data_IF_209096285339
#
_entry.id   IF_209096285339
#
_cell.length_a   1.000
_cell.length_b   1.000
_cell.length_c   1.000
_cell.angle_alpha   90.00
_cell.angle_beta   90.00
_cell.angle_gamma   90.00
#
_symmetry.space_group_name_H-M   'P 1'
#
loop_
_entity.id
_entity.type
_entity.pdbx_description
1 polymer ?
#
# COMPACT_ATOMS: atom_id res chain seq x y z
N UNK A 1 -0.09 7.11 23.81
CA UNK A 1 -0.59 6.83 22.99
C UNK A 1 -0.72 5.22 22.31
N UNK A 2 -1.89 4.72 22.50
CA UNK A 2 -1.61 3.02 21.82
C UNK A 2 -1.56 3.07 20.44
N UNK A 3 -0.53 2.55 19.68
CA UNK A 3 -0.22 2.19 18.42
C UNK A 3 -1.83 1.27 18.02
N UNK A 4 -2.41 1.15 17.71
CA UNK A 4 -3.40 0.51 17.30
C UNK A 4 -2.96 -0.05 15.75
N UNK A 5 -1.85 0.08 15.42
CA UNK A 5 -1.43 -0.58 14.10
C UNK A 5 0.01 -1.47 14.57
N UNK A 6 -0.35 -2.46 14.68
CA UNK A 6 0.81 -3.57 15.39
C UNK A 6 1.55 -3.87 14.11
N UNK A 7 0.86 -4.41 12.77
CA UNK A 7 1.25 -4.14 11.57
C UNK A 7 1.04 -4.03 10.19
N UNK A 8 1.73 -3.57 9.31
CA UNK A 8 1.18 -3.55 7.83
C UNK A 8 0.78 -4.58 7.11
N UNK A 9 0.24 -4.56 6.29
CA UNK A 9 0.02 -5.73 5.23
C UNK A 9 -0.06 -5.24 3.86
N UNK A 10 0.57 -5.83 3.05
CA UNK A 10 0.40 -5.32 1.42
C UNK A 10 0.21 -6.86 1.10
N UNK A 11 -1.07 -6.65 0.08
CA UNK A 11 -1.65 -7.67 -0.84
C UNK A 11 -1.69 -7.47 -2.35
N UNK A 12 -1.42 -8.13 -3.22
CA UNK A 12 -1.26 -8.43 -4.90
C UNK A 12 -2.62 -9.36 -4.83
N UNK A 13 -3.95 -8.65 -5.63
CA UNK A 13 -5.12 -9.15 -6.50
C UNK A 13 -4.22 -9.44 -8.11
N UNK A 14 -4.41 -10.85 -8.06
CA UNK A 14 -4.49 -11.14 -9.03
C UNK A 14 -5.73 -10.22 -9.98
N UNK A 15 -5.57 -10.46 -11.71
CA UNK A 15 -6.58 -9.70 -12.43
C UNK A 15 -8.02 -9.69 -11.78
N UNK A 16 -8.53 -9.33 -10.72
CA UNK A 16 -9.77 -8.83 -9.76
C UNK A 16 -11.03 -8.93 -10.62
N UNK A 17 -11.71 -9.72 -9.72
CA UNK A 17 -13.21 -9.63 -10.28
C UNK A 17 -14.00 -8.28 -10.82
N UNK A 18 -14.21 -7.28 -10.59
CA UNK A 18 -14.70 -5.93 -10.69
C UNK A 18 -13.57 -5.08 -11.69
N UNK A 19 -12.18 -5.91 -11.96
CA UNK A 19 -11.58 -5.15 -12.49
C UNK A 19 -10.17 -6.03 -13.13
N UNK A 20 -10.04 -5.87 -14.97
CA UNK A 20 -9.34 -6.89 -15.06
C UNK A 20 -7.72 -6.93 -15.24
N UNK A 21 -7.63 -5.39 -14.57
CA UNK A 21 -6.30 -5.24 -13.68
C UNK A 21 -5.35 -5.81 -12.67
N UNK A 22 -4.26 -6.00 -12.54
CA UNK A 22 -3.82 -6.14 -10.61
C UNK A 22 -3.75 -5.39 -10.05
N UNK A 23 -4.28 -5.49 -9.33
CA UNK A 23 -4.59 -4.60 -8.10
C UNK A 23 -3.38 -4.68 -6.57
N UNK A 24 -2.83 -4.04 -6.19
CA UNK A 24 -1.99 -3.60 -4.85
C UNK A 24 -2.63 -3.24 -3.66
N UNK A 25 -3.12 -3.72 -2.69
CA UNK A 25 -3.79 -3.76 -1.46
C UNK A 25 -2.96 -2.83 -0.10
N UNK A 26 -2.92 -2.27 0.22
CA UNK A 26 -1.83 -1.95 1.60
C UNK A 26 -2.66 -1.14 2.69
N UNK A 27 -2.74 -1.51 3.85
CA UNK A 27 -2.48 -0.81 5.55
C UNK A 27 -2.24 0.12 5.64
N UNK A 28 -2.42 1.42 6.42
CA UNK A 28 -1.81 2.04 7.22
C UNK A 28 -1.09 3.06 6.38
N UNK A 29 -2.00 3.34 4.90
CA UNK A 29 -1.27 4.46 3.67
C UNK A 29 -2.72 5.39 4.40
N UNK A 30 -2.17 6.92 4.86
CA UNK A 30 -3.21 7.41 4.52
C UNK A 30 -2.78 8.31 3.62
N UNK A 31 -4.35 9.03 3.19
CA UNK A 31 -4.50 9.88 1.90
C UNK A 31 -3.39 10.37 1.56
N UNK A 32 -2.92 11.30 1.86
CA UNK A 32 -1.86 12.18 2.11
C UNK A 32 -0.60 11.22 1.46
N UNK A 33 -0.41 9.92 2.32
CA UNK A 33 1.09 9.13 1.58
C UNK A 33 0.78 8.84 0.88
N UNK A 34 -0.58 8.15 -0.04
CA UNK A 34 -0.92 7.82 -0.84
C UNK A 34 -1.18 8.69 -2.51
N UNK A 35 -1.22 9.72 -2.04
CA UNK A 35 -1.19 11.05 -3.07
C UNK A 35 0.20 11.52 -3.46
N UNK A 36 1.03 11.79 -2.11
CA UNK A 36 2.19 11.80 -2.61
C UNK A 36 3.55 10.66 -3.05
N UNK A 37 2.88 9.30 -2.78
CA UNK A 37 3.28 8.18 -3.61
C UNK A 37 3.19 8.67 -5.02
N UNK A 38 1.66 8.76 -5.67
CA UNK A 38 1.45 8.84 -6.57
C UNK A 38 2.07 9.93 -7.31
N UNK A 39 2.18 11.14 -6.76
CA UNK A 39 2.66 12.31 -6.87
C UNK A 39 4.23 11.78 -7.51
N UNK A 40 4.97 11.16 -6.71
CA UNK A 40 5.92 10.76 -6.78
C UNK A 40 6.56 9.99 -7.99
N UNK A 41 5.15 9.12 -8.32
CA UNK A 41 5.80 8.41 -9.29
C UNK A 41 5.94 8.84 -10.88
N UNK A 42 5.42 10.27 -11.05
CA UNK A 42 5.11 11.17 -12.45
C UNK A 42 3.79 11.12 -12.60
N UNK A 43 2.83 10.30 -11.72
CA UNK A 43 1.42 10.26 -11.69
C UNK A 43 0.93 11.75 -11.29
N UNK A 44 1.15 12.44 -11.83
CA UNK A 44 0.60 14.16 -11.01
C UNK A 44 -0.15 14.75 -11.62
N UNK A 45 -1.10 14.19 -12.69
CA UNK A 45 -2.43 14.73 -13.10
C UNK A 45 -3.40 13.86 -13.57
N UNK A 46 -4.44 14.26 -13.33
CA UNK A 46 -5.65 13.34 -13.89
C UNK A 46 -6.64 14.11 -13.01
N UNK A 47 -7.85 12.54 -12.95
CA UNK A 47 -9.22 12.84 -12.17
C UNK A 47 -9.33 12.77 -10.71
N UNK A 48 -9.99 13.10 -10.04
CA UNK A 48 -10.29 13.11 -8.77
C UNK A 48 -11.97 13.11 -8.20
N UNK A 49 -11.82 11.74 -7.73
CA UNK A 49 -13.31 11.64 -7.11
C UNK A 49 -13.39 11.73 -5.67
N UNK A 50 -14.73 12.21 -4.56
CA UNK A 50 -14.44 11.90 -3.45
C UNK A 50 -15.42 11.28 -2.95
N UNK A 51 -15.50 10.85 -1.82
CA UNK A 51 -17.44 9.67 -1.03
C UNK A 51 -17.33 10.19 0.13
N UNK A 52 -18.12 10.30 1.00
CA UNK A 52 -18.21 10.64 2.14
C UNK A 52 -17.70 11.61 2.85
N UNK A 53 -16.92 11.80 4.15
CA UNK A 53 -16.26 12.62 5.05
C UNK A 53 -14.45 12.45 4.55
N UNK A 54 -13.57 13.72 3.92
CA UNK A 54 -12.52 13.82 3.39
C UNK A 54 -12.11 14.77 4.35
N UNK A 55 -11.58 15.00 5.80
CA UNK A 55 -11.52 16.09 6.37
C UNK A 55 -9.26 16.38 5.73
N UNK A 56 -8.78 15.64 4.90
CA UNK A 56 -8.08 15.74 4.69
C UNK A 56 -7.97 16.39 2.97
N UNK A 57 -9.14 16.91 3.02
CA UNK A 57 -8.90 17.60 1.71
C UNK A 57 -9.95 18.82 1.82
N UNK A 58 -9.36 19.61 1.07
CA UNK A 58 -9.89 21.29 1.14
C UNK A 58 -10.30 21.00 -0.28
N UNK A 59 -11.81 22.09 -0.16
CA UNK A 59 -12.46 22.71 -0.96
C UNK A 59 -12.68 21.52 -2.70
N UNK A 60 -12.55 20.59 -1.90
CA UNK A 60 -13.53 19.05 -3.12
C UNK A 60 -14.67 18.76 -2.60
N UNK A 61 -15.30 18.89 -3.14
CA UNK A 61 -16.52 18.45 -2.77
C UNK A 61 -16.91 16.75 -3.48
N UNK A 62 -18.00 16.46 -2.43
CA UNK A 62 -18.31 14.99 -2.47
C UNK A 62 -19.37 14.55 -4.23
N UNK A 63 -18.87 13.36 -4.63
CA UNK A 63 -19.66 13.42 -5.76
C UNK A 63 -19.02 13.83 -6.98
N UNK A 64 -18.20 14.70 -7.25
CA UNK A 64 -17.92 15.63 -7.85
C UNK A 64 -16.25 15.13 -8.46
N UNK A 65 -16.35 14.72 -10.22
CA UNK A 65 -14.86 14.62 -10.40
C UNK A 65 -14.62 15.81 -10.78
N UNK A 66 -13.38 16.10 -10.30
CA UNK A 66 -12.59 17.08 -10.43
C UNK A 66 -11.46 17.22 -11.30
N UNK A 67 -10.36 17.40 -12.25
CA UNK A 67 -9.66 17.53 -12.65
C UNK A 67 -8.29 18.12 -12.00
N UNK A 68 -7.26 17.42 -11.42
CA UNK A 68 -6.60 18.10 -10.44
C UNK A 68 -5.16 17.52 -10.87
N UNK A 69 -4.21 18.58 -10.53
CA UNK A 69 -2.55 18.70 -10.52
C UNK A 69 -2.06 18.59 -9.10
N UNK A 70 -1.45 17.45 -8.44
CA UNK A 70 -1.49 17.17 -7.29
C UNK A 70 -0.51 17.78 -6.89
N UNK A 71 0.82 18.34 -6.89
CA UNK A 71 1.74 19.48 -7.37
C UNK A 71 0.93 20.76 -6.89
N UNK A 72 0.06 21.11 -7.55
CA UNK A 72 -0.27 22.15 -7.02
C UNK A 72 -1.48 22.21 -5.93
N UNK A 73 -1.90 21.09 -5.53
CA UNK A 73 -2.67 20.31 -4.28
C UNK A 73 -1.79 20.34 -3.13
N UNK A 74 -0.82 20.21 -3.52
CA UNK A 74 0.21 20.17 -2.28
C UNK A 74 0.97 21.11 -2.08
N UNK A 75 1.46 22.00 -2.87
CA UNK A 75 2.05 23.59 -2.62
C UNK A 75 0.74 24.36 -1.95
N UNK A 76 -0.80 24.56 -1.90
CA UNK A 76 -1.72 24.80 -1.92
C UNK A 76 -2.29 24.35 -0.33
N UNK A 77 -1.73 23.09 -0.06
CA UNK A 77 -2.27 22.67 1.41
C UNK A 77 -3.71 22.60 1.28
N UNK A 78 -3.94 22.11 0.27
CA UNK A 78 -5.23 21.44 -0.47
C UNK A 78 -5.60 20.24 0.29
N UNK A 79 -4.31 19.12 -0.07
CA UNK A 79 -3.75 17.67 0.80
C UNK A 79 -3.48 18.04 2.17
N UNK A 80 -3.73 17.61 3.21
CA UNK A 80 -3.51 17.85 4.43
C UNK A 80 -2.77 16.60 4.93
N UNK A 81 -1.81 16.17 5.96
CA UNK A 81 -1.69 14.84 6.48
C UNK A 81 -2.55 14.70 8.04
N UNK A 82 -3.24 14.51 7.92
CA UNK A 82 -4.36 13.94 9.26
C UNK A 82 -3.87 12.67 10.08
N UNK A 83 -3.75 12.57 11.05
CA UNK A 83 -4.02 10.98 11.75
C UNK A 83 -4.98 10.97 12.26
N UNK A 84 -5.55 9.84 11.65
CA UNK A 84 -6.55 8.87 12.45
C UNK A 84 -7.78 8.27 10.71
N UNK A 85 -8.41 7.74 11.50
CA UNK A 85 -9.70 7.02 10.47
C UNK A 85 -10.56 8.23 10.29
N UNK A 86 -10.67 8.19 8.68
CA UNK A 86 -11.93 9.29 8.05
C UNK A 86 -13.27 8.21 7.42
N UNK A 87 -14.19 8.36 7.24
CA UNK A 87 -15.55 7.48 6.62
C UNK A 87 -15.67 8.49 5.72
N UNK A 88 -14.86 7.56 4.26
CA UNK A 88 -14.76 7.82 3.28
C UNK A 88 -14.10 7.27 1.98
N UNK A 89 -14.15 7.35 0.97
CA UNK A 89 -13.62 7.35 -0.05
C UNK A 89 -13.12 8.00 -0.97
N UNK A 90 -11.62 8.30 -1.39
CA UNK A 90 -10.91 8.62 -2.29
C UNK A 90 -10.44 8.23 -3.77
N UNK A 91 -11.19 8.04 -4.81
CA UNK A 91 -10.30 7.60 -6.24
C UNK A 91 -9.54 8.72 -6.93
N UNK A 92 -8.31 8.72 -7.59
CA UNK A 92 -7.37 9.63 -7.90
C UNK A 92 -7.70 8.34 -9.17
N UNK A 93 -7.73 9.18 -10.36
CA UNK A 93 -7.07 8.46 -11.94
C UNK A 93 -6.04 9.29 -12.50
N UNK A 94 -4.84 8.80 -12.67
CA UNK A 94 -3.75 9.50 -13.25
C UNK A 94 -3.79 9.07 -14.94
N UNK A 95 -4.68 10.33 -15.60
CA UNK A 95 -5.01 10.42 -16.80
C UNK A 95 -4.38 11.85 -17.89
N UNK A 96 -4.28 12.00 -18.71
CA UNK A 96 -3.59 13.25 -19.38
C UNK A 96 -5.54 13.99 -19.69
N UNK A 97 -5.35 15.49 -19.55
CA UNK A 97 -6.32 16.03 -19.22
C UNK A 97 -7.06 15.82 -21.46
N UNK A 98 -6.13 15.50 -22.20
CA UNK A 98 -6.90 14.93 -23.54
C UNK A 98 -7.73 13.95 -23.91
N UNK A 99 -7.59 13.21 -22.73
CA UNK A 99 -8.97 11.81 -22.49
C UNK A 99 -10.06 12.52 -22.15
N UNK A 100 -10.69 13.43 -22.23
CA UNK A 100 -11.47 14.35 -21.89
C UNK A 100 -12.22 13.80 -19.90
N UNK A 101 -13.04 14.45 -20.19
CA UNK A 101 -13.96 14.05 -18.78
C UNK A 101 -14.42 12.64 -18.70
N UNK A 102 -14.51 11.99 -17.48
CA UNK A 102 -15.02 10.89 -17.53
C UNK A 102 -16.41 10.66 -17.55
N UNK A 103 -16.80 9.32 -18.12
CA UNK A 103 -18.45 9.87 -18.48
C UNK A 103 -19.09 9.42 -16.52
N UNK A 104 -20.08 10.47 -16.46
CA UNK A 104 -20.76 9.76 -14.86
C UNK A 104 -21.55 8.62 -14.88
N UNK A 105 -21.57 8.02 -15.61
CA UNK A 105 -22.03 6.81 -16.26
C UNK A 105 -21.99 5.27 -15.10
N UNK A 106 -20.51 5.41 -14.86
CA UNK A 106 -19.82 4.47 -14.70
C UNK A 106 -18.97 4.60 -13.34
N UNK A 107 -18.77 3.69 -12.42
CA UNK A 107 -17.56 4.28 -11.56
C UNK A 107 -15.72 5.13 -11.85
N UNK A 108 -15.47 5.98 -10.87
CA UNK A 108 -14.29 6.20 -11.42
C UNK A 108 -13.05 5.72 -12.06
N UNK A 109 -12.54 4.45 -10.85
CA UNK A 109 -11.99 3.12 -11.30
C UNK A 109 -12.48 2.23 -12.71
N UNK A 110 -13.62 2.32 -12.92
CA UNK A 110 -14.20 1.51 -13.92
C UNK A 110 -13.57 2.11 -15.37
N UNK A 111 -13.90 3.00 -15.51
CA UNK A 111 -13.15 3.89 -16.52
C UNK A 111 -11.91 4.24 -16.58
N UNK A 112 -11.12 4.17 -15.71
CA UNK A 112 -9.72 4.49 -15.37
C UNK A 112 -9.32 2.78 -16.35
N UNK A 113 -9.90 2.17 -15.57
CA UNK A 113 -9.45 0.56 -16.29
C UNK A 113 -10.16 0.39 -17.62
N UNK A 114 -10.93 1.14 -18.32
CA UNK A 114 -11.38 0.61 -19.87
C UNK A 114 -10.27 1.46 -20.66
N UNK A 115 -9.73 2.71 -20.01
CA UNK A 115 -8.66 3.51 -20.37
C UNK A 115 -7.51 2.80 -20.06
N UNK A 116 -6.85 2.23 -19.60
CA UNK A 116 -5.34 1.40 -18.91
C UNK A 116 -4.77 2.34 -18.34
N UNK A 117 -5.31 2.89 -17.30
CA UNK A 117 -4.72 4.22 -16.37
C UNK A 117 -4.85 3.77 -15.45
N UNK A 118 -3.47 4.05 -14.39
CA UNK A 118 -3.46 3.67 -13.21
C UNK A 118 -4.05 4.89 -12.42
N UNK A 119 -4.25 4.11 -11.35
CA UNK A 119 -5.31 4.53 -10.37
C UNK A 119 -5.26 4.44 -8.93
N UNK A 120 -5.73 4.91 -7.94
CA UNK A 120 -5.55 5.10 -6.32
C UNK A 120 -6.84 5.12 -6.32
N UNK A 121 -7.06 4.32 -4.93
CA UNK A 121 -8.61 4.18 -4.16
C UNK A 121 -8.29 4.03 -2.81
N UNK A 122 -8.31 5.43 -2.24
CA UNK A 122 -8.06 4.89 -0.33
C UNK A 122 -9.67 5.19 0.32
N UNK A 123 -9.76 4.51 1.25
CA UNK A 123 -10.70 3.96 2.01
C UNK A 123 -10.08 4.63 3.50
N UNK A 124 -11.03 4.99 4.47
CA UNK A 124 -10.99 5.73 5.40
C UNK A 124 -9.71 6.30 6.10
N UNK A 125 -9.01 7.10 4.73
CA UNK A 125 -7.70 7.33 5.57
C UNK A 125 -6.76 6.36 5.74
N UNK A 126 -6.87 5.25 5.63
CA UNK A 126 -6.32 3.91 6.05
C UNK A 126 -5.74 2.95 4.92
N UNK A 127 -6.81 2.21 4.45
CA UNK A 127 -6.28 1.62 3.50
C UNK A 127 -6.00 2.11 1.56
N UNK A 128 -5.12 1.67 1.37
CA UNK A 128 -4.47 1.91 -0.53
C UNK A 128 -4.81 0.74 -1.42
N UNK A 129 -5.37 1.07 -2.18
CA UNK A 129 -5.44 -0.03 -3.30
C UNK A 129 -5.09 1.14 -4.47
N UNK A 130 -3.93 0.27 -4.88
CA UNK A 130 -3.26 0.42 -6.43
C UNK A 130 -3.51 0.05 -8.14
N UNK A 131 -4.13 0.52 -8.22
CA UNK A 131 -4.45 -0.34 -9.63
C UNK A 131 -3.74 -0.18 -11.12
N UNK A 132 -3.64 -0.80 -12.35
CA UNK A 132 -2.88 -0.25 -13.14
C UNK A 132 -1.22 -0.23 -13.24
N UNK A 133 -0.82 -0.52 -12.02
CA UNK A 133 0.68 -0.13 -11.60
C UNK A 133 1.36 -1.33 -12.67
N UNK A 134 2.62 -0.57 -13.15
CA UNK A 134 4.03 -1.80 -14.10
C UNK A 134 4.71 -2.59 -12.67
N UNK A 135 5.37 -3.49 -12.61
CA UNK A 135 6.15 -4.12 -11.82
C UNK A 135 7.44 -2.89 -11.77
N UNK A 136 7.90 -1.88 -12.48
CA UNK A 136 8.92 -0.83 -11.59
C UNK A 136 7.94 -0.34 -10.63
N UNK A 137 6.85 0.08 -10.74
CA UNK A 137 6.09 0.97 -10.00
C UNK A 137 5.70 -0.15 -8.35
N UNK A 138 5.25 -1.18 -8.66
CA UNK A 138 5.07 -2.40 -7.69
C UNK A 138 6.09 -2.05 -6.80
N UNK A 139 7.91 -2.47 -7.35
CA UNK A 139 8.80 -2.34 -6.78
C UNK A 139 8.71 -0.61 -5.56
N UNK A 140 8.66 0.24 -6.26
CA UNK A 140 8.66 1.45 -5.33
C UNK A 140 8.07 1.35 -4.62
N UNK A 141 6.45 0.93 -4.52
CA UNK A 141 5.61 0.72 -3.84
C UNK A 141 5.73 -0.45 -2.53
N UNK A 142 6.68 -1.00 -3.08
CA UNK A 142 7.36 -2.65 -1.86
C UNK A 142 8.47 -2.11 -0.95
N UNK A 143 9.13 -1.04 -1.53
CA UNK A 143 10.08 0.11 -0.70
C UNK A 143 9.50 0.88 0.13
N UNK A 144 8.25 1.69 -0.51
CA UNK A 144 7.66 2.32 0.60
C UNK A 144 7.31 1.37 1.06
N UNK A 145 6.74 0.78 0.97
CA UNK A 145 5.99 -0.51 2.40
C UNK A 145 7.43 -0.81 3.43
N UNK A 146 8.50 -1.14 2.53
CA UNK A 146 9.70 -1.47 3.51
C UNK A 146 10.58 -0.32 4.77
N UNK A 147 10.45 0.84 4.02
CA UNK A 147 11.14 1.85 4.83
C UNK A 147 10.10 2.52 5.38
N UNK A 148 8.65 2.06 5.75
CA UNK A 148 7.30 2.90 6.27
C UNK A 148 7.73 2.58 7.76
N UNK A 149 7.39 3.17 8.42
CA UNK A 149 7.35 3.37 10.13
C UNK A 149 7.24 1.78 10.84
N UNK A 150 8.26 1.46 11.40
CA UNK A 150 9.04 2.40 12.23
C UNK A 150 10.37 2.80 11.42
N UNK A 151 10.49 1.96 10.04
CA UNK A 151 12.12 2.05 9.92
C UNK A 151 12.17 3.62 9.27
N UNK A 152 11.46 4.56 9.08
CA UNK A 152 11.25 5.63 8.63
C UNK A 152 12.68 6.11 7.77
N UNK A 153 12.62 5.08 6.70
CA UNK A 153 13.89 5.68 5.91
C UNK A 153 13.49 6.23 4.40
N UNK A 154 14.50 7.18 4.03
CA UNK A 154 13.63 7.71 2.83
C UNK A 154 13.46 6.78 1.54
N UNK A 155 12.52 6.11 1.22
CA UNK A 155 12.34 4.42 0.28
C UNK A 155 13.26 5.42 -0.97
N UNK A 156 13.28 6.07 -1.48
CA UNK A 156 13.34 7.38 -2.63
C UNK A 156 15.05 6.77 -2.95
N UNK A 157 15.61 6.52 -1.54
CA UNK A 157 17.35 6.34 -1.70
C UNK A 157 17.52 4.91 -1.56
N UNK A 158 16.83 3.90 -1.53
CA UNK A 158 16.07 2.73 -1.24
C UNK A 158 16.39 1.95 -2.60
N UNK A 159 17.08 0.49 -2.67
CA UNK A 159 17.08 -0.54 -4.02
C UNK A 159 16.76 -1.78 -3.25
N UNK A 160 16.03 -2.25 -4.24
CA UNK A 160 15.74 -3.97 -3.58
C UNK A 160 16.48 -4.72 -4.20
N UNK A 161 17.50 -5.69 -3.81
CA UNK A 161 18.37 -6.51 -4.79
C UNK A 161 17.36 -7.33 -5.80
N UNK A 162 17.90 -7.75 -7.01
CA UNK A 162 16.44 -8.17 -7.74
C UNK A 162 16.14 -9.55 -7.44
N UNK A 163 17.15 -10.30 -7.18
CA UNK A 163 15.88 -11.74 -6.84
C UNK A 163 15.43 -11.31 -5.81
N UNK A 164 15.49 -10.35 -4.40
CA UNK A 164 14.84 -10.12 -3.72
C UNK A 164 13.31 -9.28 -4.11
N UNK A 165 13.73 -8.47 -5.07
CA UNK A 165 12.16 -7.86 -5.42
C UNK A 165 11.82 -9.06 -6.23
N UNK A 166 12.42 -9.67 -7.02
CA UNK A 166 11.19 -10.89 -8.03
C UNK A 166 10.56 -11.84 -6.78
N UNK A 167 11.42 -12.29 -5.87
CA UNK A 167 10.72 -12.96 -4.56
C UNK A 167 9.63 -11.74 -4.00
N UNK A 168 9.53 -10.82 -3.34
CA UNK A 168 8.75 -10.33 -2.89
C UNK A 168 7.66 -9.70 -4.25
N UNK A 169 7.67 -9.47 -5.20
CA UNK A 169 6.71 -9.41 -6.28
C UNK A 169 5.77 -10.38 -6.14
N UNK A 170 6.37 -12.16 -6.50
CA UNK A 170 5.71 -13.38 -6.80
C UNK A 170 4.86 -13.75 -5.36
N UNK A 171 5.82 -13.36 -3.85
CA UNK A 171 4.83 -13.44 -2.84
C UNK A 171 3.77 -12.43 -2.10
N UNK A 172 3.61 -11.54 -3.26
CA UNK A 172 2.72 -10.69 -3.45
C UNK A 172 1.16 -10.87 -3.93
N UNK A 173 1.62 -11.75 -4.99
CA UNK A 173 0.37 -11.88 -5.53
C UNK A 173 -0.19 -13.56 -4.88
N UNK A 174 1.07 -14.29 -4.15
CA UNK A 174 0.30 -15.87 -3.85
C UNK A 174 0.24 -15.37 -2.86
N UNK A 175 0.49 -14.65 -1.71
CA UNK A 175 0.15 -14.37 -0.09
C UNK A 175 0.08 -13.42 0.56
N UNK A 176 0.66 -11.97 0.15
CA UNK A 176 0.37 -11.15 0.48
C UNK A 176 1.62 -10.88 1.49
N UNK A 177 2.00 -10.05 1.83
CA UNK A 177 3.24 -9.74 2.97
C UNK A 177 2.87 -8.51 4.27
N UNK A 178 2.99 -9.16 5.11
CA UNK A 178 3.06 -8.45 6.41
C UNK A 178 4.14 -8.21 7.48
N UNK A 179 4.09 -7.24 7.44
CA UNK A 179 5.16 -6.98 9.20
C UNK A 179 4.66 -6.71 10.58
N UNK A 180 5.30 -7.05 11.19
CA UNK A 180 4.93 -6.85 12.70
C UNK A 180 6.03 -5.50 12.91
N UNK A 181 5.18 -3.93 13.48
CA UNK A 181 5.68 -3.03 14.04
C UNK A 181 7.02 -3.64 14.93
N UNK A 182 6.68 -4.65 15.77
CA UNK A 182 7.71 -4.33 16.82
C UNK A 182 8.90 -5.44 16.64
N UNK A 183 8.77 -5.93 15.10
CA UNK A 183 9.98 -6.54 14.69
C UNK A 183 10.86 -6.09 13.53
N UNK A 184 10.34 -4.44 13.77
CA UNK A 184 11.72 -3.97 12.93
C UNK A 184 12.29 -3.36 13.68
N UNK A 185 13.79 -3.37 13.45
CA UNK A 185 14.51 -3.14 14.19
C UNK A 185 15.38 -2.13 13.64
N UNK A 186 15.77 -0.83 14.36
CA UNK A 186 16.36 0.34 13.47
C UNK A 186 17.63 0.44 14.37
N UNK A 187 18.96 0.66 13.02
CA UNK A 187 19.94 0.99 14.07
C UNK A 187 20.79 1.10 12.69
N UNK A 188 22.27 0.85 12.73
CA UNK A 188 23.02 1.16 11.51
C UNK A 188 23.09 0.38 10.85
N UNK A 189 22.05 -0.73 10.88
CA UNK A 189 21.25 -1.89 9.61
C UNK A 189 19.92 -1.84 10.24
N UNK A 190 18.59 -1.70 9.52
CA UNK A 190 17.30 -1.33 9.45
C UNK A 190 17.33 -3.42 9.42
N UNK A 191 16.54 -3.59 10.21
CA UNK A 191 16.38 -5.30 9.95
C UNK A 191 14.48 -5.24 10.11
N UNK A 192 13.60 -5.82 9.46
CA UNK A 192 12.46 -6.57 9.35
C UNK A 192 12.26 -7.59 8.80
N UNK A 193 11.59 -8.56 9.60
CA UNK A 193 10.82 -9.85 9.46
C UNK A 193 9.30 -9.59 8.65
N UNK A 194 8.85 -10.25 7.14
CA UNK A 194 8.05 -10.49 6.32
C UNK A 194 7.56 -11.90 6.58
N UNK A 195 6.29 -11.85 7.14
CA UNK A 195 5.78 -13.32 6.70
C UNK A 195 4.69 -13.40 6.04
N UNK A 196 4.27 -14.08 5.13
CA UNK A 196 3.02 -14.37 4.18
C UNK A 196 1.67 -15.37 4.74
N UNK A 197 0.83 -14.55 3.86
CA UNK A 197 -0.37 -15.44 4.35
C UNK A 197 -1.05 -14.95 5.75
N UNK A 198 -0.20 -13.89 6.40
CA UNK A 198 -0.62 -13.39 7.85
C UNK A 198 -1.65 -12.68 7.63
N UNK A 199 -3.10 -12.70 8.34
CA UNK A 199 -4.40 -11.52 7.80
C UNK A 199 -4.87 -11.91 6.85
N UNK A 200 -5.12 -13.51 6.56
CA UNK A 200 -6.04 -13.97 5.16
C UNK A 200 -7.39 -13.57 5.42
N UNK A 201 -7.66 -12.57 6.00
CA UNK A 201 -9.45 -12.19 5.87
C UNK A 201 -9.06 -10.45 5.93
N UNK A 202 -8.00 -9.49 6.05
CA UNK A 202 -7.90 -8.45 6.78
C UNK A 202 -7.62 -7.45 5.80
N UNK A 203 -8.06 -7.25 4.76
CA UNK A 203 -7.88 -5.66 3.61
C UNK A 203 -9.15 -5.71 2.86
N UNK A 204 -10.29 -6.68 2.54
CA UNK A 204 -11.17 -6.08 2.59
C UNK A 204 -11.92 -7.43 2.03
N UNK A 205 -12.99 -7.49 2.51
CA UNK A 205 -13.81 -8.81 2.55
C UNK A 205 -14.34 -8.89 1.22
N UNK A 206 -13.55 -9.38 -0.27
CA UNK A 206 -13.74 -10.04 -1.15
C UNK A 206 -14.52 -10.94 -1.08
N UNK A 207 -15.60 -11.30 -0.86
CA UNK A 207 -16.08 -12.19 -0.40
C UNK A 207 -16.56 -13.58 -1.87
N UNK A 208 -15.01 -13.43 -2.83
CA UNK A 208 -15.34 -13.96 -4.29
C UNK A 208 -13.70 -14.64 -4.62
N UNK A 209 -12.72 -14.37 -4.04
CA UNK A 209 -11.39 -13.86 -4.53
C UNK A 209 -10.72 -15.32 -3.17
N UNK A 210 -9.90 -16.29 -3.67
CA UNK A 210 -9.15 -16.54 -2.66
C UNK A 210 -8.50 -15.91 -1.82
N UNK A 211 -8.61 -15.96 -0.58
CA UNK A 211 -7.65 -15.31 0.32
C UNK A 211 -6.27 -15.71 0.27
N UNK A 212 -5.20 -15.19 0.69
CA UNK A 212 -4.13 -15.69 0.52
C UNK A 212 -3.95 -17.44 1.80
N UNK A 213 -3.09 -18.22 1.12
CA UNK A 213 -3.14 -19.05 1.66
C UNK A 213 -2.25 -19.17 3.06
N UNK A 214 -2.87 -19.92 3.99
CA UNK A 214 -1.43 -20.12 5.43
C UNK A 214 -0.57 -20.37 4.41
N UNK A 215 0.73 -19.71 4.51
CA UNK A 215 1.52 -19.88 4.09
C UNK A 215 3.40 -19.55 5.11
N UNK A 216 4.06 -20.63 5.92
CA UNK A 216 4.69 -20.63 6.34
C UNK A 216 5.90 -20.08 5.74
N UNK A 217 5.99 -18.68 5.38
CA UNK A 217 6.92 -18.01 4.28
C UNK A 217 7.35 -17.22 5.19
N UNK A 218 8.60 -17.03 5.90
CA UNK A 218 9.32 -16.19 6.58
C UNK A 218 10.71 -15.26 5.77
N UNK A 219 10.49 -13.74 5.80
CA UNK A 219 11.58 -13.33 5.20
C UNK A 219 12.51 -12.55 6.14
N UNK A 220 13.66 -12.42 6.52
CA UNK A 220 14.30 -11.59 7.21
C UNK A 220 14.86 -10.50 6.26
N UNK A 221 14.23 -9.53 6.40
CA UNK A 221 14.98 -8.43 5.38
C UNK A 221 15.89 -7.29 5.79
N UNK A 222 17.14 -6.62 5.62
CA UNK A 222 17.96 -5.92 5.95
C UNK A 222 18.28 -4.92 5.32
N UNK A 223 18.23 -3.96 5.30
CA UNK A 223 18.29 -2.43 4.48
C UNK A 223 20.01 -2.28 4.89
N UNK A 224 20.81 -2.42 4.33
CA UNK A 224 22.50 -1.76 4.71
C UNK A 224 22.79 -0.60 3.86
N UNK A 225 22.96 0.61 3.79
CA UNK A 225 23.59 1.72 2.50
C UNK A 225 22.41 1.64 1.43
N UNK A 226 21.50 1.28 2.26
CA UNK A 226 20.30 2.06 1.05
C UNK A 226 19.61 0.78 0.57
N UNK A 227 20.55 -0.60 0.67
CA UNK A 227 20.74 -1.42 0.07
C UNK A 227 19.28 -2.55 0.35
N UNK A 228 18.41 -3.17 0.34
CA UNK A 228 17.53 -4.31 0.63
C UNK A 228 17.88 -5.38 0.30
N UNK A 229 18.49 -6.51 1.27
CA UNK A 229 18.75 -7.61 0.55
C UNK A 229 17.96 -8.55 1.89
N UNK A 230 17.88 -10.12 1.61
CA UNK A 230 16.76 -10.70 2.32
C UNK A 230 17.36 -12.49 2.38
N UNK A 231 16.95 -12.84 3.66
CA UNK A 231 17.17 -14.18 3.95
C UNK A 231 15.30 -14.55 4.08
N UNK A 232 16.05 -16.26 3.69
CA UNK A 232 14.76 -17.26 4.33
C UNK A 232 14.61 -17.72 5.44
N UNK A 233 13.25 -17.54 5.94
CA UNK A 233 13.70 -17.74 7.53
C UNK A 233 12.16 -18.68 7.55
N UNK A 234 11.81 -19.40 6.65
CA UNK A 234 10.60 -20.47 6.86
C UNK A 234 10.73 -21.19 7.45
N UNK A 235 12.44 -22.25 7.84
CA UNK A 235 12.75 -22.93 9.06
C UNK A 235 11.91 -22.47 10.43
N UNK A 236 12.21 -20.93 10.37
CA UNK A 236 11.13 -20.26 11.52
C UNK A 236 9.58 -20.93 12.27
N UNK A 237 9.27 -20.75 13.44
CA UNK A 237 7.56 -20.59 13.44
C UNK A 237 7.53 -19.20 13.06
N UNK A 238 6.34 -18.61 12.85
CA UNK A 238 5.73 -17.52 12.71
C UNK A 238 5.38 -16.68 14.01
N UNK A 239 5.88 -16.37 14.38
CA UNK A 239 5.68 -15.39 15.65
C UNK A 239 4.48 -14.47 15.75
N UNK A 240 3.73 -14.40 14.46
CA UNK A 240 2.61 -13.39 14.22
C UNK A 240 1.11 -14.57 14.52
N UNK A 241 0.26 -13.81 15.77
CA UNK A 241 -1.00 -14.45 15.44
C UNK A 241 -2.04 -14.28 13.88
N UNK A 242 -2.63 -15.31 12.93
CA UNK A 242 -2.75 -15.32 12.09
C UNK A 242 -3.92 -14.37 11.76
N UNK A 243 -4.71 -14.11 12.81
CA UNK A 243 -5.58 -13.35 12.37
C UNK A 243 -5.99 -11.81 13.14
N UNK A 244 -4.98 -11.80 14.30
CA UNK A 244 -4.65 -9.95 14.21
C UNK A 244 -3.52 -9.85 14.32
N UNK A 245 -2.54 -10.21 13.62
CA UNK A 245 -1.26 -9.88 13.49
C UNK A 245 0.06 -9.43 14.40
N UNK A 246 -1.18 -9.37 16.03
CA UNK A 246 0.00 -9.49 16.76
C UNK A 246 1.32 -10.63 17.04
N UNK A 247 1.95 -10.12 17.72
CA UNK A 247 3.03 -11.30 17.96
C UNK A 247 2.00 -12.17 18.97
N UNK A 248 2.26 -13.24 19.07
CA UNK A 248 2.20 -14.37 19.79
C UNK A 248 2.67 -14.69 21.69
N UNK A 249 4.12 -14.03 20.99
CA UNK A 249 5.03 -13.79 22.39
C UNK A 249 5.89 -12.69 22.37
N UNK A 250 5.51 -12.07 23.12
CA UNK A 250 6.30 -10.33 23.18
C UNK A 250 8.08 -10.73 22.86
N UNK A 251 8.14 -9.41 22.26
CA UNK A 251 9.40 -9.53 21.44
C UNK A 251 11.02 -9.62 21.94
N UNK A 252 10.28 -9.77 23.43
CA UNK A 252 12.04 -10.10 24.17
C UNK A 252 12.08 -11.96 23.90
N UNK A 253 11.11 -12.98 23.66
CA UNK A 253 11.72 -14.21 22.67
C UNK A 253 12.20 -14.09 21.70
N UNK A 254 12.15 -12.82 20.85
CA UNK A 254 12.69 -13.36 19.58
C UNK A 254 13.53 -13.23 19.29
N UNK A 255 14.72 -13.89 18.83
CA UNK A 255 15.99 -13.95 18.39
C UNK A 255 16.22 -13.42 17.08
N UNK A 256 16.49 -12.22 16.55
CA UNK A 256 16.56 -12.02 14.98
C UNK A 256 17.99 -12.80 14.95
#
# INVERSE_FOLDING_TARGET
MALLNWSMTTLGYPAHARTASRVVGLTHMSTHDALHFIEVQGLSTGWLQVEGSQPQLERIREGTRVDVNLPELFASSMIIQTEGVASGALTFVAADPKLGKPPGDRSLVAWAEEQRRPWLEVIDNDVAYFGGLDDTQIDVLLRWFLARRPAEIDWRKTVLDPRLAARLRAGLFDHGWTRNLELVKVGRKTFCDLWGGVHSKCLLDHSTIPGPMQVQIGLRLSCDNGAWSGKDISDQRCVLNDDTGKLTFGSGYYKP
#
